data_IF_192967888875
#
_entry.id   IF_192967888875
#
_cell.length_a   1.000
_cell.length_b   1.000
_cell.length_c   1.000
_cell.angle_alpha   90.00
_cell.angle_beta   90.00
_cell.angle_gamma   90.00
#
_symmetry.space_group_name_H-M   'P 1'
#
loop_
_entity.id
_entity.type
_entity.pdbx_description
1 polymer ?
#
# COMPACT_ATOMS: atom_id res chain seq x y z
N UNK A 1 28.55 9.96 -6.16
CA UNK A 1 28.18 9.40 -5.75
C UNK A 1 26.43 9.67 -4.86
N UNK A 2 25.57 9.30 -5.24
CA UNK A 2 24.44 9.58 -4.58
C UNK A 2 24.67 8.93 -3.11
N UNK A 3 24.08 9.65 -2.25
CA UNK A 3 24.28 8.98 -0.40
C UNK A 3 22.38 8.93 -0.33
N UNK A 4 21.61 7.97 0.33
CA UNK A 4 20.65 7.42 0.48
C UNK A 4 20.62 6.94 2.00
N UNK A 5 20.22 7.35 3.25
CA UNK A 5 20.65 7.16 4.25
C UNK A 5 19.00 6.99 4.87
N UNK A 6 18.88 5.98 5.65
CA UNK A 6 17.39 5.67 6.70
C UNK A 6 17.40 5.91 7.96
N UNK A 7 16.35 6.02 9.00
CA UNK A 7 16.46 6.11 10.33
C UNK A 7 16.59 5.05 10.92
N UNK A 8 16.05 4.02 10.46
CA UNK A 8 15.21 2.86 10.85
C UNK A 8 16.41 1.72 10.63
N UNK A 9 16.90 2.07 9.75
CA UNK A 9 17.38 0.44 9.02
C UNK A 9 18.56 1.03 8.02
N UNK A 10 19.52 0.11 7.37
CA UNK A 10 20.45 -0.20 6.21
C UNK A 10 19.51 -0.60 4.71
N UNK A 11 19.19 0.88 4.10
CA UNK A 11 18.55 0.39 2.49
C UNK A 11 19.59 -0.49 1.85
N UNK A 12 19.05 -1.22 1.64
CA UNK A 12 19.69 -2.13 0.01
C UNK A 12 20.54 -1.47 -0.94
N UNK A 13 21.53 -1.89 -1.29
CA UNK A 13 22.09 -0.73 -2.68
C UNK A 13 20.90 -0.63 -4.06
N UNK A 14 20.17 -1.58 -4.16
CA UNK A 14 19.33 -1.96 -5.28
C UNK A 14 17.72 -1.52 -4.62
N UNK A 15 17.60 -0.84 -3.30
CA UNK A 15 16.42 -0.12 -3.41
C UNK A 15 15.32 0.41 -4.04
N UNK A 16 13.95 0.92 -3.96
CA UNK A 16 13.02 2.02 -4.96
C UNK A 16 13.71 2.80 -5.05
N UNK A 17 14.72 3.32 -3.87
CA UNK A 17 14.96 4.82 -3.88
C UNK A 17 16.09 5.13 -5.06
N UNK A 18 17.38 3.94 -5.30
CA UNK A 18 18.11 3.83 -6.06
C UNK A 18 17.56 3.14 -7.13
N UNK A 19 16.94 2.70 -7.48
CA UNK A 19 16.46 2.38 -8.50
C UNK A 19 15.91 3.31 -9.62
N UNK A 20 15.15 4.67 -8.52
CA UNK A 20 14.33 5.55 -8.90
C UNK A 20 15.37 6.55 -9.73
N UNK A 21 16.52 6.75 -8.68
CA UNK A 21 17.79 7.81 -9.34
C UNK A 21 18.24 6.70 -10.61
N UNK A 22 18.15 5.37 -10.78
CA UNK A 22 19.10 4.80 -12.07
C UNK A 22 18.12 5.37 -12.97
N UNK A 23 16.98 5.11 -13.12
CA UNK A 23 15.63 5.30 -14.06
C UNK A 23 15.53 6.65 -14.48
N UNK A 24 15.81 7.24 -13.46
CA UNK A 24 15.58 9.24 -14.02
C UNK A 24 17.08 9.52 -14.66
N UNK A 25 18.15 8.98 -14.12
CA UNK A 25 19.47 9.58 -14.72
C UNK A 25 19.76 8.63 -16.17
N UNK A 26 19.19 7.62 -16.82
CA UNK A 26 18.78 6.61 -18.06
C UNK A 26 18.31 7.78 -18.71
N UNK A 27 16.90 8.40 -18.16
CA UNK A 27 16.50 9.62 -19.16
C UNK A 27 17.22 11.06 -19.11
N UNK A 28 17.96 11.43 -18.50
CA UNK A 28 18.71 12.48 -18.37
C UNK A 28 20.26 12.12 -17.58
N UNK A 29 21.48 11.92 -18.03
CA UNK A 29 22.17 11.22 -17.88
C UNK A 29 23.15 12.20 -16.93
N UNK A 30 22.64 13.85 -17.37
CA UNK A 30 23.34 14.94 -16.40
C UNK A 30 23.03 15.09 -15.06
N UNK A 31 22.17 14.30 -14.67
CA UNK A 31 21.21 14.45 -12.95
C UNK A 31 22.48 14.72 -12.22
N UNK A 32 22.85 15.90 -11.42
CA UNK A 32 23.26 15.78 -10.23
C UNK A 32 23.12 14.27 -9.07
N UNK A 33 24.31 14.21 -8.56
CA UNK A 33 24.19 13.32 -7.19
C UNK A 33 23.86 14.24 -5.84
N UNK A 34 22.55 13.20 -5.60
CA UNK A 34 21.81 13.59 -4.54
C UNK A 34 21.82 13.16 -3.24
N UNK A 35 21.53 13.94 -1.96
CA UNK A 35 21.59 13.67 -0.85
C UNK A 35 20.34 13.18 -0.60
N UNK A 36 19.81 12.30 0.49
CA UNK A 36 18.35 11.31 0.27
C UNK A 36 18.36 10.65 1.94
N UNK A 37 17.64 11.46 2.81
CA UNK A 37 17.35 11.14 3.87
C UNK A 37 15.79 10.37 4.20
N UNK A 38 15.54 8.77 4.75
CA UNK A 38 14.23 8.86 4.55
C UNK A 38 13.69 8.58 6.22
N UNK A 39 12.93 9.23 6.64
CA UNK A 39 12.60 8.59 8.00
C UNK A 39 10.99 8.40 7.88
N UNK A 40 11.29 6.84 8.16
CA UNK A 40 10.23 5.70 8.16
C UNK A 40 8.78 5.80 9.07
N UNK A 41 7.87 6.49 8.67
CA UNK A 41 6.46 5.81 9.35
C UNK A 41 5.92 4.76 9.08
N UNK A 42 5.54 4.24 8.08
CA UNK A 42 5.27 3.09 7.53
C UNK A 42 6.03 1.64 7.46
N UNK A 43 5.63 0.71 9.00
CA UNK A 43 6.53 -0.03 9.37
C UNK A 43 6.69 -0.98 7.86
N UNK A 44 7.62 -1.50 7.61
CA UNK A 44 7.96 -2.70 7.05
C UNK A 44 7.29 -4.12 6.60
N UNK A 45 7.02 -4.14 5.55
CA UNK A 45 6.47 -5.67 5.75
C UNK A 45 4.80 -5.70 6.20
N UNK A 46 3.76 -4.22 5.42
CA UNK A 46 2.81 -4.03 6.21
C UNK A 46 2.13 -4.10 4.72
N UNK A 47 2.28 -4.70 3.61
CA UNK A 47 1.03 -4.87 2.67
C UNK A 47 0.68 -3.36 2.37
N UNK A 48 1.92 -2.25 3.12
CA UNK A 48 1.36 -0.44 2.75
C UNK A 48 1.71 0.03 2.07
N UNK A 49 2.50 -0.79 0.87
CA UNK A 49 3.32 -0.37 0.08
C UNK A 49 4.52 1.10 0.09
N UNK A 50 5.01 0.91 1.35
CA UNK A 50 5.98 2.45 2.06
C UNK A 50 7.17 2.38 1.06
N UNK A 51 7.91 1.22 0.57
CA UNK A 51 8.81 1.40 0.00
C UNK A 51 8.61 2.04 -1.48
N UNK A 52 7.33 2.12 -1.77
CA UNK A 52 6.89 2.51 -3.34
C UNK A 52 6.09 3.83 -3.33
N UNK A 53 6.04 4.18 -1.85
CA UNK A 53 5.79 5.84 -1.60
C UNK A 53 6.90 6.17 -1.62
N UNK A 54 7.95 6.22 -0.66
CA UNK A 54 8.89 6.66 -1.26
C UNK A 54 10.16 6.81 -2.43
N UNK A 55 9.98 5.71 -3.01
CA UNK A 55 10.33 5.84 -4.60
C UNK A 55 9.47 6.88 -5.16
N UNK A 56 8.14 7.00 -5.15
CA UNK A 56 7.19 7.68 -5.75
C UNK A 56 7.51 9.88 -5.35
N UNK A 57 7.55 9.56 -4.08
CA UNK A 57 7.87 10.82 -3.82
C UNK A 57 9.19 11.55 -4.40
N UNK A 58 9.97 10.38 -3.74
CA UNK A 58 11.90 10.78 -4.27
C UNK A 58 11.85 11.33 -6.22
N UNK A 59 11.13 10.00 -7.00
CA UNK A 59 10.90 10.40 -8.12
C UNK A 59 10.12 11.93 -8.69
N UNK A 60 8.86 12.25 -8.27
CA UNK A 60 8.36 13.80 -8.22
C UNK A 60 8.82 14.94 -7.93
N UNK A 61 9.63 14.28 -6.68
CA UNK A 61 10.89 15.50 -6.28
C UNK A 61 12.18 15.69 -6.94
N UNK A 62 12.82 14.94 -7.29
CA UNK A 62 13.65 14.65 -8.93
C UNK A 62 13.39 15.77 -10.06
N UNK A 63 12.07 14.89 -10.52
CA UNK A 63 11.47 16.13 -11.46
C UNK A 63 11.25 17.49 -10.95
N UNK A 64 10.62 17.83 -10.47
CA UNK A 64 9.91 19.11 -9.72
C UNK A 64 11.23 20.08 -9.80
N UNK A 65 12.76 19.70 -8.91
CA UNK A 65 13.55 20.14 -8.88
C UNK A 65 14.76 20.48 -9.89
N UNK A 66 14.81 19.40 -11.26
CA UNK A 66 15.42 19.51 -12.43
C UNK A 66 15.00 19.62 -13.36
N UNK A 67 13.65 20.50 -13.68
CA UNK A 67 12.71 20.62 -14.72
C UNK A 67 12.12 19.84 -15.44
N UNK A 68 12.57 18.36 -15.09
CA UNK A 68 12.01 16.76 -15.85
C UNK A 68 10.69 17.12 -16.49
N UNK A 69 10.13 17.74 -17.19
CA UNK A 69 8.55 17.75 -18.10
C UNK A 69 8.33 16.40 -18.21
N UNK A 70 7.46 15.49 -18.11
CA UNK A 70 6.99 14.27 -18.60
C UNK A 70 5.72 13.97 -18.70
N UNK A 71 4.65 13.38 -19.83
CA UNK A 71 3.45 13.01 -19.63
C UNK A 71 3.58 12.30 -18.64
N UNK A 72 1.95 12.21 -17.93
CA UNK A 72 2.28 11.50 -16.88
C UNK A 72 1.86 9.96 -17.30
N UNK A 73 1.56 9.20 -18.62
CA UNK A 73 1.99 7.76 -19.43
C UNK A 73 3.31 7.88 -19.20
N UNK A 74 4.21 8.91 -19.69
CA UNK A 74 5.82 8.08 -19.47
C UNK A 74 6.26 8.26 -17.80
N UNK A 75 5.85 9.47 -16.94
CA UNK A 75 6.07 9.21 -15.73
C UNK A 75 5.47 7.52 -14.91
N UNK A 76 4.70 6.91 -15.49
CA UNK A 76 4.10 6.16 -15.29
C UNK A 76 5.14 4.77 -15.79
N UNK A 77 5.27 4.76 -17.31
CA UNK A 77 6.11 3.68 -17.50
C UNK A 77 7.08 3.55 -16.85
N UNK A 78 7.61 4.87 -16.47
CA UNK A 78 9.28 4.73 -16.01
C UNK A 78 8.81 4.20 -14.37
N UNK A 79 8.32 4.62 -13.47
CA UNK A 79 8.12 4.07 -12.40
C UNK A 79 7.39 2.29 -12.37
N UNK A 80 6.83 1.90 -13.55
CA UNK A 80 6.75 0.45 -13.48
C UNK A 80 7.64 -0.37 -13.25
N UNK A 81 8.83 0.66 -14.00
CA UNK A 81 10.21 -0.34 -13.85
C UNK A 81 11.03 0.29 -12.20
N UNK A 82 10.40 1.01 -11.68
CA UNK A 82 10.95 0.96 -10.50
C UNK A 82 10.44 -0.26 -9.48
N UNK A 83 9.15 -0.72 -9.40
CA UNK A 83 8.36 -1.44 -8.72
C UNK A 83 6.80 -1.77 -9.13
N UNK A 84 6.05 -2.67 -9.16
CA UNK A 84 4.74 -2.79 -9.69
C UNK A 84 3.70 -1.47 -9.00
N UNK A 85 4.10 -1.69 -7.64
CA UNK A 85 3.40 -0.03 -6.62
C UNK A 85 3.32 1.23 -6.93
N UNK A 86 4.88 1.44 -7.71
CA UNK A 86 4.96 2.54 -7.85
C UNK A 86 4.10 3.68 -8.62
N UNK A 87 3.44 2.87 -9.67
CA UNK A 87 2.85 3.77 -10.53
C UNK A 87 1.62 3.97 -9.84
N UNK A 88 0.72 3.17 -8.89
CA UNK A 88 -0.17 3.63 -8.33
C UNK A 88 0.04 4.68 -6.87
N UNK A 89 1.70 4.72 -6.00
CA UNK A 89 1.41 5.30 -5.78
C UNK A 89 2.10 6.95 -6.21
N UNK A 90 2.06 7.26 -7.52
CA UNK A 90 2.44 8.42 -8.33
C UNK A 90 1.03 8.94 -8.32
N UNK A 91 0.07 8.22 -8.59
CA UNK A 91 -1.39 9.01 -8.82
C UNK A 91 -2.17 9.12 -7.40
N UNK A 92 -2.15 8.29 -6.37
CA UNK A 92 -2.49 8.02 -5.04
C UNK A 92 -3.73 8.60 -5.02
N UNK A 93 -4.69 7.90 -5.18
CA UNK A 93 -5.98 7.76 -5.49
C UNK A 93 -6.61 6.50 -5.72
N UNK A 94 -8.24 7.11 -5.29
CA UNK A 94 -8.71 5.62 -6.01
C UNK A 94 -9.05 5.18 -7.12
N UNK A 95 -8.53 3.71 -7.82
CA UNK A 95 -7.84 3.38 -8.80
C UNK A 95 -8.36 2.21 -9.10
N UNK A 96 -8.64 1.56 -10.73
CA UNK A 96 -8.24 0.10 -10.57
C UNK A 96 -6.71 -0.14 -11.33
N UNK A 97 -6.18 -0.87 -10.50
CA UNK A 97 -4.41 -1.08 -11.23
C UNK A 97 -5.28 -2.75 -11.88
N UNK A 98 -4.50 -2.95 -13.49
CA UNK A 98 -4.23 -3.79 -14.05
C UNK A 98 -2.72 -4.15 -14.47
N UNK A 99 -2.67 -5.26 -14.89
CA UNK A 99 -1.16 -6.29 -15.30
C UNK A 99 -0.56 -6.24 -14.09
N UNK A 100 0.76 -5.87 -14.52
CA UNK A 100 1.93 -5.80 -13.31
C UNK A 100 1.74 -4.64 -12.31
N UNK A 101 0.83 -3.90 -12.51
CA UNK A 101 0.67 -2.40 -11.81
C UNK A 101 0.83 -1.30 -12.67
N UNK A 102 0.98 -1.67 -14.10
CA UNK A 102 1.43 -0.51 -15.04
C UNK A 102 0.28 0.02 -15.58
N UNK A 103 -1.11 -0.30 -15.94
CA UNK A 103 -2.19 0.23 -16.47
C UNK A 103 -3.33 0.79 -15.26
N UNK A 104 -3.49 1.97 -14.82
CA UNK A 104 -4.06 2.72 -14.12
C UNK A 104 -5.30 3.59 -14.49
N UNK A 105 -6.35 2.78 -14.03
CA UNK A 105 -7.59 3.67 -14.22
C UNK A 105 -8.05 4.33 -13.47
N UNK A 106 -8.18 5.08 -13.09
CA UNK A 106 -8.60 6.65 -11.54
C UNK A 106 -10.04 6.32 -11.69
N UNK A 107 -10.08 6.45 -10.52
CA UNK A 107 -11.69 6.77 -10.38
C UNK A 107 -12.05 7.72 -9.78
N UNK A 108 -12.99 8.79 -10.21
CA UNK A 108 -13.50 10.01 -10.19
C UNK A 108 -14.05 10.00 -8.89
N UNK A 109 -13.91 10.13 -7.71
CA UNK A 109 -14.81 10.36 -6.08
C UNK A 109 -14.06 11.49 -5.39
N UNK A 110 -14.68 12.06 -4.81
CA UNK A 110 -13.60 12.93 -2.99
C UNK A 110 -14.69 12.10 -2.37
N UNK A 111 -14.99 10.62 -2.41
CA UNK A 111 -15.22 9.61 -1.04
C UNK A 111 -13.86 9.28 -0.08
N UNK A 112 -14.37 9.51 1.13
CA UNK A 112 -13.40 10.00 2.18
C UNK A 112 -14.03 8.60 3.27
N UNK A 113 -13.22 7.36 3.30
CA UNK A 113 -13.08 6.30 4.21
C UNK A 113 -12.44 6.08 5.31
N UNK A 114 -12.76 6.36 6.46
CA UNK A 114 -12.32 5.99 7.84
C UNK A 114 -11.78 4.52 7.82
N UNK A 115 -10.71 4.79 8.36
CA UNK A 115 -9.65 3.08 8.26
C UNK A 115 -8.98 2.89 9.48
N UNK A 116 -8.51 1.59 10.35
CA UNK A 116 -7.55 1.60 10.93
C UNK A 116 -6.67 0.69 10.66
N UNK A 117 -5.78 1.22 10.70
CA UNK A 117 -4.59 0.15 10.08
C UNK A 117 -4.31 -0.22 11.48
N UNK A 118 -3.99 -2.18 11.36
CA UNK A 118 -3.47 -2.29 13.02
C UNK A 118 -2.45 -3.24 12.42
N UNK A 119 -1.25 -3.12 12.42
CA UNK A 119 -0.29 -4.18 11.89
C UNK A 119 0.56 -5.19 13.70
N UNK A 120 0.90 -6.23 12.93
CA UNK A 120 1.55 -7.10 14.11
C UNK A 120 3.44 -6.88 13.38
N UNK A 121 4.24 -7.19 14.78
CA UNK A 121 5.50 -7.17 14.14
C UNK A 121 6.53 -7.95 13.64
N UNK A 122 5.11 -8.80 13.00
CA UNK A 122 6.28 -9.64 12.09
C UNK A 122 5.13 -9.44 10.55
N UNK A 123 6.08 -9.68 9.53
CA UNK A 123 5.68 -9.53 8.48
C UNK A 123 5.27 -11.32 7.10
N UNK A 124 4.75 -10.27 6.64
CA UNK A 124 4.32 -11.82 5.12
C UNK A 124 5.26 -11.29 4.33
N UNK A 125 5.90 -12.60 3.72
CA UNK A 125 6.76 -13.28 2.44
C UNK A 125 5.63 -13.06 1.25
N UNK A 126 6.06 -11.51 0.88
CA UNK A 126 4.84 -11.56 -0.37
C UNK A 126 5.00 -12.71 -1.40
N UNK A 127 6.32 -13.22 -1.73
CA UNK A 127 6.58 -14.62 -2.73
C UNK A 127 6.09 -15.40 -2.71
N UNK A 128 5.84 -15.58 -1.04
CA UNK A 128 5.60 -17.09 -0.70
C UNK A 128 3.66 -16.79 -0.50
N UNK A 129 3.12 -16.27 -0.10
CA UNK A 129 1.55 -15.63 -0.09
C UNK A 129 1.53 -15.60 -1.67
N UNK A 130 1.62 -14.82 -2.69
CA UNK A 130 1.60 -15.27 -4.10
C UNK A 130 1.75 -16.96 -4.72
N UNK A 131 2.78 -17.79 -4.18
CA UNK A 131 3.00 -19.11 -4.59
C UNK A 131 1.89 -20.17 -4.46
N UNK A 132 1.46 -19.55 -2.65
CA UNK A 132 0.23 -19.94 -2.31
C UNK A 132 -0.87 -19.93 -2.66
N UNK A 133 -1.24 -18.58 -3.08
CA UNK A 133 -2.78 -18.02 -3.97
C UNK A 133 -2.40 -18.87 -5.17
N UNK A 134 -1.36 -19.48 -6.71
CA UNK A 134 -1.52 -19.99 -7.38
C UNK A 134 -1.88 -21.06 -7.58
N UNK A 135 -0.95 -22.11 -6.12
CA UNK A 135 -1.18 -23.25 -5.85
C UNK A 135 -2.93 -23.57 -5.75
N UNK A 136 -3.90 -22.92 -5.00
CA UNK A 136 -5.04 -22.78 -4.41
C UNK A 136 -6.00 -22.43 -5.28
N UNK A 137 -7.68 -22.89 -4.50
CA UNK A 137 -8.59 -22.67 -5.03
C UNK A 137 -8.71 -21.07 -4.77
N UNK A 138 -8.66 -20.15 -6.63
CA UNK A 138 -9.01 -18.72 -6.98
C UNK A 138 -10.00 -18.45 -6.77
N UNK A 139 -10.21 -17.56 -5.65
CA UNK A 139 -11.67 -16.71 -5.48
C UNK A 139 -12.12 -15.59 -6.86
N UNK A 140 -12.90 -15.90 -7.62
CA UNK A 140 -13.06 -14.11 -8.16
C UNK A 140 -13.49 -13.18 -7.31
N UNK A 141 -12.99 -12.28 -7.27
CA UNK A 141 -13.17 -10.71 -6.77
C UNK A 141 -14.23 -9.97 -8.10
N UNK A 142 -15.22 -9.76 -8.06
CA UNK A 142 -16.01 -9.01 -8.78
C UNK A 142 -15.29 -7.17 -8.55
N UNK A 143 -14.25 -6.88 -9.33
CA UNK A 143 -13.31 -5.60 -9.41
C UNK A 143 -14.65 -4.62 -9.52
N UNK A 144 -15.32 -5.02 -10.72
CA UNK A 144 -16.38 -3.90 -11.66
C UNK A 144 -17.32 -3.78 -10.33
N UNK A 145 -18.09 -4.54 -9.44
CA UNK A 145 -18.84 -4.25 -8.58
C UNK A 145 -18.10 -3.23 -7.78
N UNK A 146 -16.72 -3.94 -6.98
CA UNK A 146 -16.48 -2.43 -6.21
C UNK A 146 -16.01 -1.64 -6.77
N UNK A 147 -15.75 -1.37 -8.32
CA UNK A 147 -15.35 0.02 -8.58
C UNK A 147 -16.59 0.74 -8.55
N UNK A 148 -18.42 0.42 -8.82
CA UNK A 148 -19.50 1.13 -8.85
C UNK A 148 -19.93 1.52 -6.92
N UNK A 149 -19.17 0.64 -6.07
CA UNK A 149 -20.16 1.04 -4.93
C UNK A 149 -18.92 2.66 -4.50
N UNK A 150 -17.73 2.16 -4.41
CA UNK A 150 -16.63 3.74 -4.81
C UNK A 150 -17.07 4.57 -5.48
N UNK A 151 -17.68 4.85 -6.77
CA UNK A 151 -18.15 5.61 -7.81
C UNK A 151 -19.70 6.38 -7.02
N UNK A 152 -20.39 5.32 -6.50
CA UNK A 152 -21.50 6.07 -6.13
C UNK A 152 -21.80 5.85 -4.58
N UNK A 153 -20.71 5.85 -3.84
CA UNK A 153 -20.23 6.25 -2.43
C UNK A 153 -21.36 5.25 -1.67
N UNK A 154 -21.34 3.92 -2.08
CA UNK A 154 -22.46 2.70 -1.63
C UNK A 154 -21.55 2.09 -0.72
N UNK A 155 -20.99 2.69 0.48
CA UNK A 155 -20.91 1.95 1.56
C UNK A 155 -21.28 0.80 2.28
N UNK A 156 -22.38 0.35 2.27
CA UNK A 156 -23.20 -0.90 2.69
C UNK A 156 -22.67 -2.22 1.78
N UNK A 157 -22.84 -2.10 0.18
CA UNK A 157 -22.08 -2.72 -0.74
C UNK A 157 -20.72 -3.32 -0.39
N UNK A 158 -20.09 -2.00 -0.73
CA UNK A 158 -18.46 -1.91 -0.31
C UNK A 158 -18.09 -2.87 0.64
N UNK A 159 -18.38 -2.71 2.11
CA UNK A 159 -17.64 -3.32 3.29
C UNK A 159 -18.10 -5.16 2.82
N UNK A 160 -19.67 -5.04 1.94
CA UNK A 160 -19.87 -6.64 1.75
C UNK A 160 -18.86 -7.22 0.65
N UNK A 161 -18.69 -6.28 -0.35
CA UNK A 161 -17.79 -7.21 -1.60
C UNK A 161 -16.33 -6.94 -1.03
N UNK A 162 -15.47 -5.83 -0.73
CA UNK A 162 -14.41 -6.04 -0.46
C UNK A 162 -13.70 -7.17 -0.33
N UNK A 163 -12.62 -8.23 -0.79
CA UNK A 163 -12.24 -8.99 -0.62
C UNK A 163 -10.57 -8.90 -0.79
N UNK A 164 -9.83 -9.75 -0.32
CA UNK A 164 -8.47 -9.84 -0.72
C UNK A 164 -7.79 -10.94 -0.98
N UNK A 165 -7.66 -11.23 -2.01
CA UNK A 165 -7.03 -12.87 -2.27
C UNK A 165 -5.56 -13.84 -1.49
N UNK A 166 -4.95 -13.02 -0.82
CA UNK A 166 -4.29 -13.26 -0.57
C UNK A 166 -4.35 -13.16 0.99
N UNK A 167 -5.69 -13.31 1.74
CA UNK A 167 -5.69 -13.21 3.22
C UNK A 167 -5.58 -14.96 3.83
N UNK A 168 -6.42 -15.81 2.74
CA UNK A 168 -6.05 -17.37 2.88
C UNK A 168 -4.79 -17.78 2.48
N UNK A 169 -3.73 -17.28 2.27
CA UNK A 169 -2.37 -17.85 2.05
C UNK A 169 -2.02 -17.00 3.36
N UNK A 170 -1.94 -15.63 3.56
CA UNK A 170 -1.39 -15.03 4.44
C UNK A 170 -1.36 -15.50 5.89
N UNK A 171 -2.81 -16.25 6.14
CA UNK A 171 -3.45 -17.02 7.45
C UNK A 171 -2.71 -18.21 7.24
N UNK A 172 -2.64 -18.89 6.23
CA UNK A 172 -1.70 -20.53 6.38
C UNK A 172 0.03 -19.71 6.75
N UNK A 173 0.40 -18.82 6.22
CA UNK A 173 1.87 -18.25 7.02
C UNK A 173 1.76 -18.24 7.84
N UNK A 174 0.73 -17.46 8.47
CA UNK A 174 1.19 -16.82 9.76
C UNK A 174 -0.44 -17.06 10.51
N UNK A 175 -0.49 -18.09 10.81
CA UNK A 175 -2.17 -18.13 11.73
C UNK A 175 -2.80 -16.99 13.08
N UNK A 176 -1.62 -16.53 13.05
CA UNK A 176 -1.61 -15.69 14.43
C UNK A 176 -2.05 -14.00 14.26
N UNK A 177 -2.14 -14.17 12.46
CA UNK A 177 -2.49 -13.16 11.73
C UNK A 177 -4.10 -13.21 11.63
N UNK A 178 -4.68 -14.61 11.73
CA UNK A 178 -5.92 -14.67 11.30
C UNK A 178 -6.82 -14.22 12.90
N UNK A 179 -6.40 -14.73 14.04
CA UNK A 179 -6.47 -14.57 15.55
C UNK A 179 -6.78 -13.32 15.61
N UNK A 180 -5.65 -11.98 15.17
CA UNK A 180 -5.48 -10.63 15.04
C UNK A 180 -6.75 -10.16 14.59
N UNK A 181 -7.41 -10.73 13.42
CA UNK A 181 -8.24 -10.30 12.58
C UNK A 181 -9.73 -10.66 13.47
N UNK A 182 -9.98 -11.94 13.73
CA UNK A 182 -11.00 -11.81 14.54
C UNK A 182 -10.89 -11.29 16.04
N UNK A 183 -10.01 -10.82 16.17
CA UNK A 183 -9.85 -9.80 17.46
C UNK A 183 -10.15 -8.51 17.17
N UNK A 184 -10.05 -7.76 15.73
CA UNK A 184 -10.68 -6.71 15.49
C UNK A 184 -12.05 -6.67 15.33
N UNK A 185 -12.54 -7.84 14.39
CA UNK A 185 -14.07 -7.81 14.29
C UNK A 185 -14.71 -7.75 15.39
N UNK A 186 -14.15 -8.48 16.67
CA UNK A 186 -15.00 -8.59 17.78
C UNK A 186 -15.44 -7.53 18.45
N UNK A 187 -14.48 -6.53 17.72
CA UNK A 187 -14.62 -4.95 18.11
C UNK A 187 -15.76 -4.01 17.62
N UNK A 188 -16.79 -4.68 16.68
CA UNK A 188 -18.20 -4.42 15.89
C UNK A 188 -17.82 -3.48 14.78
N UNK A 189 -16.19 -3.11 13.99
CA UNK A 189 -16.18 -2.84 12.97
C UNK A 189 -16.35 -3.83 11.85
N UNK A 190 -17.40 -2.65 10.99
CA UNK A 190 -18.22 -2.33 9.64
C UNK A 190 -17.36 -4.14 8.62
N UNK A 191 -16.08 -3.87 8.72
CA UNK A 191 -15.36 -4.65 8.15
C UNK A 191 -13.88 -4.88 8.49
N UNK A 192 -13.48 -6.15 8.59
CA UNK A 192 -11.79 -6.09 8.69
C UNK A 192 -11.12 -6.82 7.89
N UNK A 193 -10.35 -6.13 7.22
CA UNK A 193 -9.48 -7.28 5.84
C UNK A 193 -8.08 -6.66 5.65
N UNK A 194 -6.97 -7.81 5.56
CA UNK A 194 -6.00 -7.56 4.97
C UNK A 194 -5.43 -6.90 4.28
N UNK A 195 -4.42 -5.88 4.44
CA UNK A 195 -3.97 -4.77 2.96
C UNK A 195 -3.05 -5.52 2.42
N UNK A 196 -2.87 -5.10 0.78
CA UNK A 196 -1.63 -5.99 -0.27
C UNK A 196 -1.76 -7.55 0.86
N UNK A 197 -0.43 -8.14 0.17
CA UNK A 197 0.52 -9.43 0.82
C UNK A 197 0.27 -9.17 2.09
N UNK A 198 0.02 -8.30 3.03
CA UNK A 198 -0.09 -8.18 4.71
C UNK A 198 1.09 -7.80 5.05
N UNK A 199 1.59 -7.70 6.69
CA UNK A 199 0.24 -8.48 7.84
C UNK A 199 -0.44 -7.26 8.06
N UNK A 200 -0.53 -5.95 7.53
CA UNK A 200 -1.24 -5.37 8.61
C UNK A 200 -3.13 -5.53 7.67
N UNK A 201 -3.33 -5.33 9.12
CA UNK A 201 -5.03 -5.45 8.91
C UNK A 201 -5.98 -3.73 8.97
N UNK A 202 -6.94 -3.46 7.83
CA UNK A 202 -7.87 -2.59 7.72
C UNK A 202 -8.75 -2.55 8.73
N UNK A 203 -9.20 -2.06 9.39
CA UNK A 203 -10.75 -2.11 10.18
C UNK A 203 -11.49 -1.03 9.85
N UNK A 204 -12.87 -0.70 8.83
CA UNK A 204 -13.40 -0.14 8.29
C UNK A 204 -14.67 0.57 9.43
N UNK A 205 -15.47 1.93 9.36
CA UNK A 205 -15.41 1.92 10.33
C UNK A 205 -16.26 3.67 9.97
N UNK A 206 -17.53 4.04 10.04
CA UNK A 206 -17.56 5.80 10.17
C UNK A 206 -17.95 6.04 11.77
N UNK A 207 -17.51 5.42 12.75
CA UNK A 207 -18.20 5.68 13.83
C UNK A 207 -16.65 6.30 14.26
N UNK A 208 -16.31 6.99 14.39
CA UNK A 208 -14.76 7.92 14.88
C UNK A 208 -14.55 7.03 16.22
N UNK A 209 -15.19 7.00 17.14
CA UNK A 209 -15.63 6.71 18.51
C UNK A 209 -14.93 5.44 18.50
N UNK A 210 -15.85 4.20 18.15
CA UNK A 210 -15.23 3.19 17.94
C UNK A 210 -13.85 2.80 17.41
N UNK A 211 -13.21 3.58 16.15
CA UNK A 211 -12.14 3.74 15.80
C UNK A 211 -10.92 3.91 16.78
N UNK A 212 -11.48 5.00 17.77
CA UNK A 212 -10.16 5.56 18.44
C UNK A 212 -10.22 4.33 19.99
N UNK A 213 -11.19 3.53 20.08
CA UNK A 213 -11.82 2.96 21.30
C UNK A 213 -10.68 1.36 20.88
N UNK A 214 -10.58 1.17 19.09
CA UNK A 214 -10.27 -0.03 18.94
C UNK A 214 -9.08 0.58 18.64
N UNK A 215 -8.00 1.40 17.98
CA UNK A 215 -6.98 1.58 18.33
C UNK A 215 -6.14 1.84 19.24
N UNK A 216 -6.69 2.47 20.37
CA UNK A 216 -5.92 2.04 22.15
C UNK A 216 -6.03 1.07 22.73
N UNK A 217 -6.85 0.07 22.38
CA UNK A 217 -6.82 -0.83 22.84
C UNK A 217 -5.62 -1.87 22.14
N UNK A 218 -5.40 -1.73 20.86
CA UNK A 218 -4.08 -2.86 20.08
C UNK A 218 -2.88 -1.52 20.26
N UNK A 219 -3.12 -0.67 20.27
CA UNK A 219 -1.66 0.35 20.49
C UNK A 219 -1.01 -0.44 21.93
N UNK A 220 -1.81 -0.35 23.08
CA UNK A 220 -1.74 -1.12 24.48
C UNK A 220 -1.01 -2.27 24.13
N UNK A 221 -1.42 -3.06 23.49
CA UNK A 221 -1.27 -4.65 23.39
C UNK A 221 0.54 -4.57 22.48
N UNK A 222 0.86 -3.19 22.15
CA UNK A 222 1.84 -3.20 21.56
C UNK A 222 1.80 -3.03 19.66
N UNK A 223 0.60 -3.34 19.31
CA UNK A 223 0.42 -3.52 17.67
C UNK A 223 0.80 -2.14 17.34
N UNK A 224 1.83 -1.77 16.02
CA UNK A 224 1.16 -0.53 15.42
C UNK A 224 -0.31 -0.32 15.10
N UNK A 225 -0.64 0.72 15.23
CA UNK A 225 -2.48 0.99 15.14
C UNK A 225 -2.00 2.69 14.51
N UNK A 226 -2.96 2.68 13.50
CA UNK A 226 -3.04 4.45 12.99
C UNK A 226 -4.20 4.55 12.45
N UNK A 227 -5.23 5.36 12.79
CA UNK A 227 -6.65 6.14 12.31
C UNK A 227 -5.62 6.77 10.74
N UNK A 228 -6.20 6.54 9.44
CA UNK A 228 -6.24 6.94 7.96
C UNK A 228 -7.44 6.98 7.73
N UNK A 229 -7.60 8.18 6.45
CA UNK A 229 -8.39 8.41 5.60
C UNK A 229 -7.94 7.66 4.22
N UNK A 230 -8.98 7.16 3.77
CA UNK A 230 -8.29 6.30 2.39
C UNK A 230 -9.62 7.34 1.65
N UNK A 231 -8.96 7.68 0.33
CA UNK A 231 -9.27 8.73 -1.08
C UNK A 231 -8.77 10.04 -1.13
#
# INVERSE_FOLDING_TARGET
>A
QDLITCDTMILPKNSTIHRTLQVLKEKKPDLPHYQIHVIKHIPDQAGLAGSSADAAAVFKAVCAMEGLSMELDEQLKLAARIGADVPFCMVNRFARVKGIGEKIECITTDWKLPCLLVKPSFGISTPQAFQLWESGDQCSIDVSQIQKCIEQKDYNSLIRTMQNALETPAFMLQPSLKELKESMEKFGLDRVMMTGSGSCLMGFSFNQELLLQTQKYFSNQGYFSQIVTIG
#
